data_IF_223731195542
#
_entry.id   IF_223731195542
#
_cell.length_a   1.000
_cell.length_b   1.000
_cell.length_c   1.000
_cell.angle_alpha   90.00
_cell.angle_beta   90.00
_cell.angle_gamma   90.00
#
_symmetry.space_group_name_H-M   'P 1'
#
loop_
_entity.id
_entity.type
_entity.pdbx_description
1 polymer ?
#
# COMPACT_ATOMS: atom_id res chain seq x y z
N UNK A 1 6.36 2.98 -0.47
CA UNK A 1 6.69 2.94 -1.97
C UNK A 1 8.25 2.47 -1.65
N UNK A 2 9.17 1.62 -2.12
CA UNK A 2 10.01 1.03 -2.32
C UNK A 2 10.86 2.36 -2.90
N UNK A 3 12.33 2.14 -2.73
CA UNK A 3 13.37 2.93 -3.62
C UNK A 3 13.17 3.13 -4.49
N UNK A 4 13.41 2.16 -5.12
CA UNK A 4 13.42 2.07 -6.84
C UNK A 4 12.46 2.14 -7.69
N UNK A 5 11.00 2.24 -6.88
CA UNK A 5 9.92 2.90 -7.74
C UNK A 5 10.05 4.88 -6.85
N UNK A 6 10.40 4.94 -6.05
CA UNK A 6 10.67 6.54 -5.73
C UNK A 6 11.72 6.90 -6.61
N UNK A 7 12.73 6.38 -6.98
CA UNK A 7 13.79 6.89 -7.91
C UNK A 7 13.72 6.81 -9.48
N UNK A 8 12.40 6.07 -9.85
CA UNK A 8 11.96 6.11 -11.13
C UNK A 8 10.95 6.94 -11.33
N UNK A 9 9.92 7.34 -10.17
CA UNK A 9 9.27 8.74 -9.86
C UNK A 9 9.78 10.18 -9.98
N UNK A 10 10.94 10.15 -9.65
CA UNK A 10 11.93 11.59 -9.81
C UNK A 10 12.41 11.36 -11.27
N UNK A 11 12.31 10.09 -12.05
CA UNK A 11 13.07 10.73 -13.35
C UNK A 11 11.74 11.23 -14.34
N UNK A 12 10.57 10.95 -13.95
CA UNK A 12 9.58 11.34 -14.75
C UNK A 12 9.11 12.97 -14.01
N UNK A 13 8.65 13.84 -15.25
CA UNK A 13 8.35 14.90 -15.15
C UNK A 13 7.06 15.48 -15.99
N UNK A 14 6.20 15.87 -15.53
CA UNK A 14 5.07 16.11 -16.15
C UNK A 14 4.02 14.73 -16.81
N UNK A 15 4.12 14.01 -15.78
CA UNK A 15 3.32 12.60 -16.45
C UNK A 15 1.96 12.72 -15.84
N UNK A 16 0.99 12.02 -16.34
CA UNK A 16 -0.31 11.82 -15.88
C UNK A 16 0.20 10.32 -14.61
N UNK A 17 -0.37 10.18 -13.37
CA UNK A 17 0.02 9.57 -12.80
C UNK A 17 -0.76 8.74 -11.71
N UNK A 18 -1.08 7.60 -12.26
CA UNK A 18 -2.14 6.57 -11.42
C UNK A 18 -1.02 5.86 -10.04
N UNK A 19 -2.00 4.92 -9.65
CA UNK A 19 -1.28 4.24 -8.81
C UNK A 19 -2.32 3.01 -8.11
N UNK A 20 -1.76 1.41 -8.10
CA UNK A 20 -2.58 0.62 -7.54
C UNK A 20 -1.44 0.28 -6.06
N UNK A 21 -1.81 0.01 -5.32
CA UNK A 21 -1.17 -0.50 -4.47
C UNK A 21 -1.43 -1.77 -3.56
N UNK A 22 -0.85 -2.92 -3.01
CA UNK A 22 -1.65 -3.87 -1.64
C UNK A 22 -0.87 -3.50 -0.51
N UNK A 23 -1.59 -3.03 0.68
CA UNK A 23 -1.29 -3.00 1.89
C UNK A 23 -1.54 -4.03 2.98
N UNK A 24 -0.61 -4.31 3.91
CA UNK A 24 -0.91 -5.09 5.20
C UNK A 24 -1.76 -4.69 6.08
N UNK A 25 -1.72 -3.51 6.07
CA UNK A 25 -2.86 -2.36 7.51
C UNK A 25 -4.25 -2.52 6.72
N UNK A 26 -4.86 -2.60 8.06
CA UNK A 26 -6.79 -2.67 8.00
C UNK A 26 -7.09 -1.12 7.33
N UNK A 27 -7.90 -1.41 5.92
CA UNK A 27 -8.50 -0.51 5.17
C UNK A 27 -9.11 0.87 6.30
N UNK A 28 -9.50 0.67 7.53
CA UNK A 28 -10.58 1.43 8.43
C UNK A 28 -9.05 1.92 9.42
N UNK A 29 -7.90 1.69 8.85
CA UNK A 29 -6.75 2.13 9.82
C UNK A 29 -6.23 3.79 9.81
N UNK A 30 -5.92 4.74 10.65
CA UNK A 30 -5.05 5.56 9.97
C UNK A 30 -3.68 5.43 9.25
N UNK A 31 -3.02 4.18 9.77
CA UNK A 31 -1.60 4.24 9.04
C UNK A 31 -1.85 3.57 7.55
N UNK A 32 -3.43 3.42 7.18
CA UNK A 32 -3.57 3.29 5.69
C UNK A 32 -3.94 4.39 5.05
N UNK A 33 -4.55 5.64 5.73
CA UNK A 33 -4.32 6.46 4.85
C UNK A 33 -3.17 7.44 4.90
N UNK A 34 -2.08 7.36 6.17
CA UNK A 34 -0.73 7.77 5.85
C UNK A 34 -0.19 7.20 4.58
N UNK A 35 0.18 5.94 4.67
CA UNK A 35 0.52 5.09 3.26
C UNK A 35 -0.34 5.88 2.05
N UNK A 36 -1.63 6.47 1.89
CA UNK A 36 -2.12 6.52 0.81
C UNK A 36 -1.64 8.03 0.58
N UNK A 37 -1.29 8.97 1.38
CA UNK A 37 -1.15 10.61 1.28
C UNK A 37 0.19 10.88 1.40
N UNK A 38 1.28 9.88 1.65
CA UNK A 38 2.37 9.96 1.15
C UNK A 38 2.72 8.67 -0.22
N UNK A 39 2.27 8.35 -0.50
CA UNK A 39 2.26 7.95 -2.17
C UNK A 39 1.95 8.86 -2.76
N UNK A 40 0.77 9.68 -2.56
CA UNK A 40 -0.03 10.38 -3.65
C UNK A 40 1.13 11.78 -3.68
N UNK A 41 1.67 12.25 -2.25
CA UNK A 41 2.20 13.54 -2.33
C UNK A 41 3.51 12.70 -3.16
N UNK A 42 4.41 11.73 -2.90
CA UNK A 42 5.46 11.45 -4.14
C UNK A 42 4.69 11.22 -5.70
N UNK A 43 3.81 10.99 -6.06
CA UNK A 43 3.37 11.47 -7.35
C UNK A 43 3.28 12.27 -7.82
N UNK A 44 3.08 13.29 -6.67
CA UNK A 44 2.53 14.57 -7.30
C UNK A 44 3.76 15.48 -7.14
N UNK A 45 4.98 15.36 -6.75
CA UNK A 45 5.70 15.93 -6.73
C UNK A 45 6.86 16.56 -7.92
N UNK A 46 6.88 15.92 -8.90
CA UNK A 46 7.20 16.41 -10.39
C UNK A 46 6.36 15.90 -11.55
N UNK A 47 5.18 15.55 -10.93
CA UNK A 47 4.18 14.95 -12.26
C UNK A 47 2.49 14.91 -12.01
N UNK A 48 1.44 14.65 -12.47
CA UNK A 48 0.11 15.02 -12.41
C UNK A 48 -0.67 13.43 -11.59
N UNK A 49 -0.26 13.70 -10.39
CA UNK A 49 -0.98 12.60 -9.88
C UNK A 49 -2.77 12.84 -10.25
N UNK A 50 -3.25 11.91 -10.95
CA UNK A 50 -4.63 11.50 -10.98
C UNK A 50 -5.46 10.62 -10.21
N UNK A 51 -5.64 9.52 -9.97
CA UNK A 51 -6.03 9.12 -9.02
C UNK A 51 -5.36 7.55 -8.24
N UNK A 52 -5.42 7.03 -7.26
CA UNK A 52 -4.73 6.04 -6.94
C UNK A 52 -6.12 5.01 -5.84
N UNK A 53 -5.10 3.60 -6.10
CA UNK A 53 -5.77 2.39 -5.26
C UNK A 53 -5.30 2.24 -4.45
N UNK A 54 -5.69 1.49 -3.37
CA UNK A 54 -5.15 1.00 -2.58
C UNK A 54 -6.32 -0.15 -1.97
N UNK A 55 -5.68 -1.24 -2.15
CA UNK A 55 -6.43 -3.13 -1.90
C UNK A 55 -5.86 -3.69 -0.72
N UNK A 56 -6.30 -4.33 0.19
CA UNK A 56 -5.71 -5.27 1.65
C UNK A 56 -5.05 -6.32 1.22
N UNK A 57 -4.39 -6.14 1.36
CA UNK A 57 -3.26 -7.58 1.33
C UNK A 57 -2.58 -8.18 1.96
N UNK A 58 -1.64 -9.51 2.05
CA UNK A 58 -1.15 -10.06 2.97
C UNK A 58 0.49 -9.48 3.04
N UNK A 59 1.18 -9.28 4.47
CA UNK A 59 2.21 -8.83 4.36
C UNK A 59 3.27 -10.25 4.25
N UNK A 60 4.44 -9.59 3.40
CA UNK A 60 4.92 -11.09 3.11
C UNK A 60 5.93 -11.49 3.98
N UNK A 61 6.43 -13.03 3.26
CA UNK A 61 6.96 -13.71 4.77
C UNK A 61 8.14 -12.79 5.02
N UNK A 62 9.17 -12.21 3.75
CA UNK A 62 10.19 -12.29 4.56
C UNK A 62 10.13 -10.37 5.20
N UNK A 63 8.87 -9.57 5.01
CA UNK A 63 8.71 -8.35 5.74
C UNK A 63 8.12 -9.30 7.67
N UNK A 64 7.64 -10.41 7.19
CA UNK A 64 7.20 -10.67 8.79
C UNK A 64 8.28 -11.71 9.31
N UNK A 65 9.11 -12.33 8.76
CA UNK A 65 10.64 -12.50 9.26
C UNK A 65 11.75 -11.60 10.31
N UNK A 66 11.31 -10.47 8.85
CA UNK A 66 12.17 -9.19 9.85
C UNK A 66 11.82 -8.48 11.27
N UNK A 67 10.68 -8.54 10.48
CA UNK A 67 9.69 -7.78 12.03
C UNK A 67 9.97 -8.68 13.40
N UNK A 68 10.16 -10.20 13.19
CA UNK A 68 10.28 -11.08 14.58
C UNK A 68 11.55 -10.54 14.89
N UNK A 69 12.56 -10.06 14.76
CA UNK A 69 13.37 -9.80 14.97
C UNK A 69 14.40 -8.24 15.74
N UNK A 70 12.39 -7.76 15.67
CA UNK A 70 12.41 -6.56 16.73
C UNK A 70 12.73 -6.66 17.78
N UNK A 71 13.03 -5.90 18.47
CA UNK A 71 12.93 -5.84 19.95
C UNK A 71 12.19 -5.50 20.73
N UNK A 72 11.40 -5.92 21.45
CA UNK A 72 10.32 -5.43 22.17
C UNK A 72 9.59 -3.28 22.26
N UNK A 73 10.76 -2.88 22.47
CA UNK A 73 10.63 -1.45 22.80
C UNK A 73 10.53 -1.12 20.93
N UNK A 74 10.86 -1.42 19.89
CA UNK A 74 10.03 -1.16 18.66
C UNK A 74 9.28 -0.83 18.24
N UNK A 75 8.62 0.39 17.64
CA UNK A 75 7.34 0.39 17.34
C UNK A 75 6.85 -0.77 15.99
N UNK A 76 7.16 -1.33 15.63
CA UNK A 76 7.21 -2.43 14.68
C UNK A 76 7.51 -3.98 15.51
N UNK A 77 7.66 -4.00 16.73
CA UNK A 77 7.35 -5.48 17.63
C UNK A 77 6.85 -6.10 17.33
N UNK A 78 6.69 -7.66 17.02
CA UNK A 78 5.57 -8.54 17.31
C UNK A 78 4.97 -8.82 18.58
N UNK A 79 3.67 -8.37 18.20
CA UNK A 79 2.64 -8.63 19.54
C UNK A 79 1.14 -9.39 19.08
N UNK A 80 0.63 -10.09 19.90
CA UNK A 80 -0.67 -10.89 19.74
C UNK A 80 -1.52 -10.37 18.86
N UNK A 81 -1.62 -8.71 19.13
CA UNK A 81 -2.59 -8.13 18.02
C UNK A 81 -2.09 -7.64 17.06
N UNK A 82 -0.93 -7.46 16.35
CA UNK A 82 0.13 -7.26 15.27
C UNK A 82 -0.06 -8.65 14.45
N UNK A 83 0.47 -10.02 15.29
CA UNK A 83 -0.23 -11.73 14.28
C UNK A 83 -1.54 -11.99 14.07
N UNK A 84 -2.68 -11.17 14.70
CA UNK A 84 -3.94 -11.30 14.44
C UNK A 84 -4.02 -10.16 13.13
N UNK A 85 -3.62 -9.06 13.36
CA UNK A 85 -3.95 -8.59 11.89
C UNK A 85 -3.19 -8.89 10.43
N UNK A 86 -2.03 -9.78 11.01
CA UNK A 86 -1.05 -10.69 9.90
C UNK A 86 -1.78 -11.52 9.31
N UNK A 87 -2.81 -12.40 9.86
CA UNK A 87 -3.15 -13.60 9.70
C UNK A 87 -4.36 -13.01 9.52
N UNK A 88 -5.46 -12.08 9.75
CA UNK A 88 -6.71 -11.52 8.65
C UNK A 88 -6.01 -10.95 7.72
N UNK A 89 -5.01 -10.00 7.06
CA UNK A 89 -4.44 -10.07 6.09
C UNK A 89 -4.44 -11.65 5.14
N UNK A 90 -3.99 -12.53 5.84
CA UNK A 90 -3.34 -13.05 4.86
C UNK A 90 -4.34 -14.04 3.61
N UNK A 91 -5.44 -13.64 4.07
CA UNK A 91 -6.86 -14.23 3.00
C UNK A 91 -6.98 -12.61 2.08
N UNK A 92 -6.07 -11.61 2.16
CA UNK A 92 -6.31 -10.60 1.23
C UNK A 92 -5.06 -10.88 -0.28
N UNK A 93 -5.24 -10.07 -0.94
CA UNK A 93 -6.55 -9.73 -1.98
C UNK A 93 -7.51 -11.00 -1.94
N UNK A 94 -8.82 -10.76 -1.45
CA UNK A 94 -9.74 -11.66 -2.11
C UNK A 94 -10.79 -10.97 -2.90
N UNK A 95 -11.71 -11.75 -3.53
CA UNK A 95 -12.21 -11.52 -4.68
C UNK A 95 -13.09 -9.81 -4.04
N UNK A 96 -13.34 -9.55 -3.84
CA UNK A 96 -13.86 -8.15 -3.47
C UNK A 96 -12.68 -7.08 -3.46
N UNK A 97 -11.89 -7.18 -3.00
CA UNK A 97 -10.64 -6.63 -3.22
C UNK A 97 -9.79 -6.51 -5.28
N UNK A 98 -10.04 -7.42 -5.66
CA UNK A 98 -10.22 -8.18 -7.04
C UNK A 98 -11.73 -6.77 -7.97
N UNK A 99 -12.59 -7.13 -7.03
CA UNK A 99 -13.58 -6.35 -8.10
C UNK A 99 -13.12 -4.77 -7.48
N UNK A 100 -12.67 -4.32 -6.52
CA UNK A 100 -12.64 -2.78 -6.45
C UNK A 100 -11.12 -2.60 -7.32
N UNK A 101 -9.60 -3.52 -8.08
CA UNK A 101 -9.08 -3.06 -8.88
C UNK A 101 -10.35 -2.99 -10.01
N UNK A 102 -10.69 -3.71 -10.38
CA UNK A 102 -11.38 -3.60 -11.92
C UNK A 102 -12.41 -3.08 -11.76
N UNK A 103 -13.03 -2.16 -10.78
CA UNK A 103 -14.04 -1.18 -10.86
C UNK A 103 -13.26 -0.28 -10.72
N UNK A 104 -11.88 0.16 -9.92
CA UNK A 104 -11.20 1.53 -10.60
C UNK A 104 -10.61 1.45 -12.11
N UNK A 105 -9.81 0.30 -12.41
CA UNK A 105 -9.65 0.66 -13.75
C UNK A 105 -11.12 1.10 -15.05
N UNK A 106 -12.03 0.39 -14.61
CA UNK A 106 -13.00 0.61 -15.67
C UNK A 106 -13.43 2.04 -15.23
N UNK A 107 -13.72 2.67 -14.10
CA UNK A 107 -13.72 3.91 -13.82
C UNK A 107 -12.76 4.89 -14.42
N UNK A 108 -11.49 4.68 -14.62
CA UNK A 108 -10.24 4.98 -15.52
C UNK A 108 -10.37 5.41 -16.56
N UNK A 109 -10.24 3.75 -17.30
CA UNK A 109 -10.61 4.28 -18.91
C UNK A 109 -11.87 4.79 -19.67
N UNK A 110 -12.61 4.88 -18.66
CA UNK A 110 -13.99 5.93 -19.12
C UNK A 110 -13.99 7.28 -18.46
N UNK A 111 -13.04 7.50 -18.15
CA UNK A 111 -13.19 9.26 -17.53
C UNK A 111 -12.17 9.87 -18.95
#
# INVERSE_FOLDING_TARGET
MDKDSIDFLKTLKNKNVYFLGTLGARPDSEHWNDVFENAKKLCSENNNFKDGLLIWGRISKEMQDMMKNFPASHPHAVTPERLARWEAASTHPDENDFKKAEEFFINLLNK
#
